data_IF_714632243036
#
_entry.id   IF_714632243036
#
_cell.length_a   1.000
_cell.length_b   1.000
_cell.length_c   1.000
_cell.angle_alpha   90.00
_cell.angle_beta   90.00
_cell.angle_gamma   90.00
#
_symmetry.space_group_name_H-M   'P 1'
#
loop_
_entity.id
_entity.type
_entity.pdbx_description
1 polymer ?
#
# COMPACT_ATOMS: atom_id res chain seq x y z
N UNK A 1 -9.22 -2.97 -5.43
CA UNK A 1 -9.20 -2.29 -4.74
C UNK A 1 -8.62 -3.03 -3.75
N UNK A 2 -7.76 -2.44 -2.52
CA UNK A 2 -7.42 -2.67 -1.55
C UNK A 2 -8.36 -3.77 -0.55
N UNK A 3 -9.56 -3.15 -0.02
CA UNK A 3 -10.73 -3.38 0.67
C UNK A 3 -11.26 -5.00 0.02
N UNK A 4 -11.16 -5.48 -1.80
CA UNK A 4 -11.35 -6.24 -2.12
C UNK A 4 -10.10 -7.72 -2.13
N UNK A 5 -9.21 -7.14 -1.90
CA UNK A 5 -8.11 -7.91 -1.37
C UNK A 5 -8.02 -8.56 -0.30
N UNK A 6 -8.43 -7.62 1.12
CA UNK A 6 -8.91 -7.91 2.01
C UNK A 6 -9.77 -8.81 2.68
N UNK A 7 -10.92 -8.60 1.87
CA UNK A 7 -11.52 -9.40 2.01
C UNK A 7 -11.35 -11.44 1.35
N UNK A 8 -10.86 -11.04 0.80
CA UNK A 8 -10.03 -12.55 0.10
C UNK A 8 -9.30 -13.03 1.04
N UNK A 9 -8.38 -12.27 1.43
CA UNK A 9 -7.51 -12.31 2.77
C UNK A 9 -8.23 -12.92 3.66
N UNK A 10 -9.27 -12.53 4.27
CA UNK A 10 -9.75 -12.83 4.78
C UNK A 10 -10.43 -14.14 5.38
N UNK A 11 -11.45 -14.19 3.77
CA UNK A 11 -12.00 -15.46 3.69
C UNK A 11 -10.84 -16.62 3.25
N UNK A 12 -9.63 -17.25 3.13
CA UNK A 12 -8.54 -17.77 3.44
C UNK A 12 -8.04 -17.90 4.29
N UNK A 13 -8.17 -17.01 5.47
CA UNK A 13 -7.76 -17.30 7.18
C UNK A 13 -9.05 -17.68 7.68
N UNK A 14 -10.11 -17.74 7.33
CA UNK A 14 -11.11 -18.37 7.99
C UNK A 14 -11.39 -19.85 7.32
N UNK A 15 -11.52 -19.83 6.18
CA UNK A 15 -11.26 -21.39 5.41
C UNK A 15 -9.95 -22.41 6.13
N UNK A 16 -9.33 -21.68 6.16
CA UNK A 16 -7.83 -22.58 6.37
C UNK A 16 -8.02 -22.33 8.52
N UNK A 17 -8.80 -21.72 9.37
CA UNK A 17 -8.66 -21.73 10.72
C UNK A 17 -7.35 -21.10 10.99
N UNK A 18 -6.42 -20.12 10.40
CA UNK A 18 -5.40 -19.83 10.54
C UNK A 18 -5.42 -18.70 11.91
N UNK A 19 -4.37 -19.73 12.97
CA UNK A 19 -3.89 -18.61 14.07
C UNK A 19 -3.06 -17.15 13.04
N UNK A 20 -2.76 -16.37 14.26
CA UNK A 20 -2.31 -14.77 14.25
C UNK A 20 -1.06 -15.41 13.92
N UNK A 21 -0.29 -15.66 14.03
CA UNK A 21 1.22 -16.21 13.44
C UNK A 21 1.00 -16.63 12.18
N UNK A 22 0.35 -17.65 12.14
CA UNK A 22 0.04 -18.15 10.47
C UNK A 22 -0.80 -17.46 9.70
N UNK A 23 -1.32 -16.40 9.75
CA UNK A 23 -1.94 -15.21 9.05
C UNK A 23 -1.05 -14.90 8.92
N UNK A 24 -0.02 -14.12 9.72
CA UNK A 24 0.92 -12.95 9.27
C UNK A 24 2.14 -13.60 8.70
N UNK A 25 1.98 -15.13 8.41
CA UNK A 25 3.31 -16.23 8.04
C UNK A 25 2.62 -16.06 6.22
N UNK A 26 1.38 -16.26 6.36
CA UNK A 26 0.74 -16.31 4.91
C UNK A 26 0.41 -15.52 4.06
N UNK A 27 -0.19 -14.23 4.59
CA UNK A 27 -0.33 -12.60 4.23
C UNK A 27 1.07 -12.14 3.53
N UNK A 28 2.68 -12.75 4.01
CA UNK A 28 3.77 -12.54 3.17
C UNK A 28 4.03 -12.76 1.74
N UNK A 29 3.30 -13.92 1.65
CA UNK A 29 3.39 -14.71 0.46
C UNK A 29 1.96 -14.16 -0.54
N UNK A 30 0.89 -13.22 -0.10
CA UNK A 30 0.15 -12.29 -0.66
C UNK A 30 0.60 -11.16 -1.52
N UNK A 31 1.55 -10.87 -1.13
CA UNK A 31 2.08 -9.22 -1.47
C UNK A 31 2.86 -9.81 -2.77
N UNK A 32 2.89 -8.81 -3.97
CA UNK A 32 3.90 -9.12 -5.08
C UNK A 32 4.40 -7.74 -5.65
N UNK A 33 5.20 -7.53 -6.16
CA UNK A 33 6.10 -6.74 -6.80
C UNK A 33 6.22 -5.81 -6.08
N UNK A 34 5.57 -4.49 -6.67
CA UNK A 34 6.28 -2.92 -5.71
C UNK A 34 4.75 -3.23 -4.33
N UNK A 35 4.20 -4.12 -3.82
CA UNK A 35 3.62 -4.27 -2.91
C UNK A 35 4.56 -5.22 -2.24
N UNK A 36 5.09 -5.79 -2.14
CA UNK A 36 6.03 -6.61 -1.51
C UNK A 36 7.13 -5.43 -1.31
N UNK A 37 8.07 -4.82 -2.04
CA UNK A 37 8.92 -3.61 -1.17
C UNK A 37 8.07 -2.75 -0.27
N UNK A 38 7.00 -2.42 -0.07
CA UNK A 38 6.44 -1.96 0.09
C UNK A 38 6.85 -2.39 1.78
N UNK A 39 5.54 -3.41 1.63
CA UNK A 39 5.60 -4.39 2.49
C UNK A 39 7.25 -4.75 3.74
N UNK A 40 7.93 -5.38 2.95
CA UNK A 40 9.59 -5.13 4.00
C UNK A 40 9.83 -4.00 4.12
N UNK A 41 9.23 -2.80 3.98
CA UNK A 41 10.32 -1.10 4.35
C UNK A 41 9.07 -1.21 5.59
N UNK A 42 8.11 -1.01 5.47
CA UNK A 42 6.72 -1.01 6.02
C UNK A 42 6.93 -1.85 7.49
N UNK A 43 7.74 -3.33 7.46
CA UNK A 43 7.98 -4.45 8.24
C UNK A 43 9.05 -4.00 8.82
N UNK A 44 10.15 -3.37 8.52
CA UNK A 44 11.34 -3.12 8.71
C UNK A 44 11.68 -1.98 9.76
N UNK A 45 10.55 -1.08 9.51
CA UNK A 45 10.79 -0.13 10.44
C UNK A 45 9.09 0.15 11.56
N UNK A 46 8.48 -0.41 11.21
CA UNK A 46 7.61 -1.31 12.19
C UNK A 46 6.91 -2.20 11.95
N UNK A 47 7.46 -3.10 12.94
CA UNK A 47 6.67 -5.05 12.71
C UNK A 47 5.28 -5.07 13.20
N UNK A 48 4.74 -6.01 12.12
CA UNK A 48 3.26 -6.05 12.46
C UNK A 48 3.09 -7.22 13.71
N UNK A 49 2.31 -6.76 14.10
CA UNK A 49 2.41 -7.70 15.77
C UNK A 49 0.91 -8.56 15.40
N UNK A 50 0.15 -8.00 14.67
CA UNK A 50 -1.27 -9.07 14.17
C UNK A 50 -1.33 -8.07 13.11
N UNK A 51 -2.88 -9.24 12.44
CA UNK A 51 -3.15 -9.34 11.25
C UNK A 51 -3.95 -7.64 10.79
N UNK A 52 -4.79 -7.68 12.16
CA UNK A 52 -5.43 -6.62 12.28
C UNK A 52 -5.34 -5.18 11.74
N UNK A 53 -3.79 -5.01 12.67
CA UNK A 53 -2.63 -4.03 11.99
C UNK A 53 -2.45 -3.41 10.88
N UNK A 54 -1.73 -5.29 10.41
CA UNK A 54 -1.44 -5.03 8.99
C UNK A 54 -2.63 -4.61 8.20
N UNK A 55 -3.72 -5.12 7.77
CA UNK A 55 -4.97 -4.88 7.43
C UNK A 55 -5.07 -3.58 7.56
N UNK A 56 -5.15 -2.80 8.63
CA UNK A 56 -5.17 -0.98 8.64
C UNK A 56 -4.79 -0.22 7.65
N UNK A 57 -3.28 -0.79 8.26
CA UNK A 57 -2.00 -0.09 7.03
C UNK A 57 -1.75 -0.31 5.17
N UNK A 58 -2.40 -1.18 5.13
CA UNK A 58 -2.76 -1.81 3.78
C UNK A 58 -3.72 -0.93 3.06
N UNK A 59 -4.99 -1.00 4.44
CA UNK A 59 -5.78 0.02 3.34
C UNK A 59 -5.60 0.91 3.48
N UNK A 60 -4.63 2.01 4.45
CA UNK A 60 -3.92 3.27 4.86
C UNK A 60 -3.39 3.64 3.01
N UNK A 61 -2.15 2.40 2.66
CA UNK A 61 -1.48 2.70 1.69
C UNK A 61 -2.09 2.61 0.33
N UNK A 62 -2.99 1.42 0.45
CA UNK A 62 -3.78 1.35 -1.52
C UNK A 62 -5.20 1.39 -1.32
N UNK A 63 -6.11 1.85 -0.05
CA UNK A 63 -7.00 2.47 -0.83
C UNK A 63 -7.12 3.71 -1.42
N UNK A 64 -8.08 3.82 -2.21
CA UNK A 64 -7.73 5.08 -3.24
C UNK A 64 -8.19 6.43 -1.84
N UNK A 65 -7.41 6.79 -1.61
CA UNK A 65 -7.42 8.02 -0.62
C UNK A 65 -7.75 8.94 -1.53
N UNK A 66 -8.89 9.23 -1.91
CA UNK A 66 -9.53 11.03 -2.23
C UNK A 66 -8.48 11.98 -1.33
N UNK A 67 -7.76 11.67 -0.65
CA UNK A 67 -7.01 12.50 0.41
C UNK A 67 -5.61 12.54 -0.23
N UNK A 68 -5.35 13.06 -1.29
CA UNK A 68 -4.28 13.51 -1.85
C UNK A 68 -3.42 13.61 -0.51
N UNK A 69 -1.87 12.83 -0.63
CA UNK A 69 -0.81 12.95 0.34
C UNK A 69 -0.06 14.29 -0.53
N UNK A 70 0.20 15.34 0.40
CA UNK A 70 0.86 16.44 0.11
C UNK A 70 2.08 15.92 -0.89
N UNK A 71 2.90 15.37 -0.33
CA UNK A 71 3.58 14.73 -1.28
C UNK A 71 3.19 14.31 -3.04
N UNK A 72 1.84 13.42 -3.28
CA UNK A 72 1.43 13.07 -4.43
C UNK A 72 0.94 14.61 -4.91
N UNK A 73 0.28 15.75 -4.67
CA UNK A 73 0.22 17.04 -5.16
C UNK A 73 1.55 17.77 -5.66
N UNK A 74 2.50 17.50 -4.83
CA UNK A 74 3.82 18.25 -4.92
C UNK A 74 4.67 17.31 -6.25
N UNK A 75 4.33 16.12 -6.18
CA UNK A 75 4.60 15.04 -7.34
C UNK A 75 3.79 15.30 -8.78
N UNK A 76 2.79 15.25 -8.85
CA UNK A 76 1.95 15.89 -9.71
C UNK A 76 2.28 17.55 -9.97
N UNK A 77 2.49 18.26 -9.24
CA UNK A 77 3.12 19.68 -9.38
C UNK A 77 4.22 20.04 -10.36
N UNK A 78 5.16 19.35 -9.79
CA UNK A 78 6.65 19.44 -10.73
C UNK A 78 6.93 18.51 -12.11
N UNK A 79 6.40 18.03 -12.57
CA UNK A 79 6.17 17.27 -13.99
C UNK A 79 5.06 17.21 -14.96
N UNK A 80 4.51 19.16 -15.74
CA UNK A 80 4.37 18.95 -16.10
C UNK A 80 5.03 20.21 -17.27
N UNK A 81 5.81 20.06 -17.83
CA UNK A 81 6.91 21.08 -19.00
C UNK A 81 8.36 20.77 -18.90
N UNK A 82 8.59 20.08 -20.15
CA UNK A 82 10.38 20.11 -20.27
C UNK A 82 10.54 21.72 -20.29
N UNK A 83 11.60 21.99 -20.13
CA UNK A 83 12.24 23.31 -19.83
C UNK A 83 12.21 24.27 -21.20
N UNK A 84 11.54 23.94 -22.44
CA UNK A 84 11.63 24.07 -23.68
C UNK A 84 10.55 25.12 -23.66
N UNK A 85 9.17 25.33 -22.65
CA UNK A 85 8.10 25.89 -22.84
C UNK A 85 8.16 26.86 -22.30
N UNK A 86 9.43 27.36 -21.64
CA UNK A 86 9.87 28.67 -20.69
C UNK A 86 10.20 29.92 -21.61
N UNK A 87 10.07 29.90 -23.07
CA UNK A 87 10.38 30.84 -24.00
C UNK A 87 9.66 31.15 -25.27
N UNK A 88 8.31 31.48 -24.76
CA UNK A 88 7.40 32.45 -25.45
C UNK A 88 6.28 32.68 -24.51
N UNK A 89 6.62 33.61 -23.98
CA UNK A 89 5.41 34.57 -23.48
C UNK A 89 6.96 36.07 -23.06
N UNK A 90 7.24 36.99 -24.40
CA UNK A 90 7.97 37.94 -24.34
C UNK A 90 7.93 38.44 -26.16
#
# INVERSE_FOLDING_TARGET
>A
RAENWVLRVEQYFELGELTEAEKLRAVRMCFNDDALLWYRWERDRNPFISWEQMKYRVLEQYSSNRDTSAGERLLMLRQEGSVDDFCREF
#
